data_IF_169072418555
#
_entry.id   IF_169072418555
#
_cell.length_a   1.000
_cell.length_b   1.000
_cell.length_c   1.000
_cell.angle_alpha   90.00
_cell.angle_beta   90.00
_cell.angle_gamma   90.00
#
_symmetry.space_group_name_H-M   'P 1'
#
loop_
_entity.id
_entity.type
_entity.pdbx_description
1 polymer ?
#
# COMPACT_ATOMS: atom_id res chain seq x y z
N UNK A 1 -6.22 25.56 -6.06
CA UNK A 1 -7.01 24.83 -5.85
C UNK A 1 -7.14 23.78 -5.23
N UNK A 2 -7.99 24.20 -4.12
CA UNK A 2 -7.44 22.39 -3.09
C UNK A 2 -8.87 21.60 -3.47
N UNK A 3 -8.50 20.08 -4.18
CA UNK A 3 -9.66 19.45 -4.58
C UNK A 3 -9.87 18.95 -2.87
N UNK A 4 -11.13 18.82 -2.84
CA UNK A 4 -11.77 18.23 -1.74
C UNK A 4 -12.30 16.84 -2.28
N UNK A 5 -10.99 16.28 -2.11
CA UNK A 5 -10.67 14.39 -2.76
C UNK A 5 -11.28 13.89 -1.04
N UNK A 6 -12.40 13.62 -1.19
CA UNK A 6 -13.22 12.71 0.16
C UNK A 6 -11.61 11.01 0.14
N UNK A 7 -11.31 10.82 1.39
CA UNK A 7 -10.16 9.58 1.15
C UNK A 7 -11.22 8.67 0.88
N UNK A 8 -10.23 7.44 0.20
CA UNK A 8 -11.10 6.21 -0.52
C UNK A 8 -9.86 5.06 0.11
N UNK A 9 -10.83 4.45 1.19
CA UNK A 9 -10.25 3.12 2.15
C UNK A 9 -9.85 2.08 1.09
N UNK A 10 -8.93 1.51 0.67
CA UNK A 10 -8.38 0.79 0.03
C UNK A 10 -8.26 -1.03 0.60
N UNK A 11 -8.27 -0.86 1.88
CA UNK A 11 -8.63 -2.09 2.45
C UNK A 11 -8.37 -1.86 3.68
N UNK A 12 -8.72 -2.85 4.91
CA UNK A 12 -8.28 -3.28 6.01
C UNK A 12 -7.91 -4.62 6.50
N UNK A 13 -7.27 -5.19 7.52
CA UNK A 13 -6.93 -6.24 7.95
C UNK A 13 -6.46 -6.00 9.07
N UNK A 14 -6.51 -7.65 10.35
CA UNK A 14 -5.87 -7.56 11.25
C UNK A 14 -4.64 -7.86 11.02
N UNK A 15 -3.65 -7.50 11.51
CA UNK A 15 -2.58 -7.77 11.74
C UNK A 15 -2.01 -8.70 12.52
N UNK A 16 -1.07 -9.91 11.58
CA UNK A 16 -0.33 -10.79 12.45
C UNK A 16 0.57 -10.23 12.85
N UNK A 17 1.84 -11.72 14.15
CA UNK A 17 2.81 -11.35 14.39
C UNK A 17 3.67 -11.09 13.33
N UNK A 18 3.81 -11.93 12.08
CA UNK A 18 4.67 -11.31 11.08
C UNK A 18 4.81 -10.35 10.46
N UNK A 19 3.73 -9.55 10.37
CA UNK A 19 2.87 -7.99 9.41
C UNK A 19 3.62 -7.32 10.80
N UNK A 20 4.05 -7.39 11.91
CA UNK A 20 4.32 -6.66 12.79
C UNK A 20 6.02 -6.67 12.69
N UNK A 21 6.46 -8.12 13.00
CA UNK A 21 7.97 -8.08 13.35
C UNK A 21 8.93 -8.29 12.17
N UNK A 22 8.07 -8.58 10.94
CA UNK A 22 9.35 -8.80 9.59
C UNK A 22 8.33 -7.47 8.25
N UNK A 23 7.09 -7.94 8.03
CA UNK A 23 6.79 -7.25 6.31
C UNK A 23 4.88 -7.64 6.09
N UNK A 24 4.40 -5.89 6.40
CA UNK A 24 3.55 -6.25 6.06
C UNK A 24 2.77 -6.73 4.77
N UNK A 25 1.77 -7.92 5.28
CA UNK A 25 1.40 -9.10 3.75
C UNK A 25 -0.03 -7.95 4.37
N UNK A 26 -0.61 -7.86 2.37
CA UNK A 26 -1.75 -7.38 1.99
C UNK A 26 -2.50 -7.87 1.50
N UNK A 27 -4.04 -7.92 1.19
CA UNK A 27 -5.22 -8.57 0.90
C UNK A 27 -4.93 -8.54 -1.37
N UNK A 28 -4.69 -9.15 -1.67
CA UNK A 28 -4.42 -9.52 -2.96
C UNK A 28 -5.26 -8.76 -4.21
N UNK A 29 -6.79 -8.19 -3.17
CA UNK A 29 -7.70 -7.29 -3.94
C UNK A 29 -7.23 -5.79 -4.35
N UNK A 30 -6.24 -5.86 -3.20
CA UNK A 30 -5.40 -4.48 -3.43
C UNK A 30 -4.32 -4.33 -4.23
N UNK A 31 -4.35 -4.97 -5.06
CA UNK A 31 -3.33 -5.13 -6.45
C UNK A 31 -4.20 -4.24 -7.91
N UNK A 32 -5.27 -4.01 -7.98
CA UNK A 32 -6.07 -3.49 -8.30
C UNK A 32 -6.19 -1.71 -8.47
N UNK A 33 -5.56 -1.17 -7.22
CA UNK A 33 -5.54 0.29 -7.10
C UNK A 33 -3.99 0.72 -7.33
N UNK A 34 -3.04 -0.30 -7.70
CA UNK A 34 -1.67 -0.19 -8.18
C UNK A 34 -1.19 -0.56 -9.38
N UNK A 35 -2.06 0.22 -10.81
CA UNK A 35 -1.73 -0.47 -11.92
C UNK A 35 0.04 -0.68 -12.38
N UNK A 36 0.37 0.43 -11.86
CA UNK A 36 1.98 0.74 -12.18
C UNK A 36 2.57 -1.13 -11.44
N UNK A 37 2.09 -1.83 -10.96
CA UNK A 37 2.36 -2.74 -10.96
C UNK A 37 2.80 -4.34 -11.86
N UNK A 38 1.31 -3.82 -13.01
CA UNK A 38 1.53 -4.50 -13.94
C UNK A 38 2.84 -4.74 -14.64
N UNK A 39 3.10 -6.05 -14.82
CA UNK A 39 4.54 -6.78 -15.74
C UNK A 39 5.50 -5.95 -14.59
N UNK A 40 5.68 -5.70 -13.02
CA UNK A 40 6.67 -5.56 -12.39
C UNK A 40 6.44 -6.35 -11.21
N UNK A 41 8.00 -6.82 -10.96
CA UNK A 41 8.08 -7.39 -9.75
C UNK A 41 7.57 -6.31 -8.17
N UNK A 42 7.84 -5.44 -8.34
CA UNK A 42 7.52 -4.24 -6.79
C UNK A 42 7.21 -2.68 -7.58
N UNK A 43 6.85 -2.05 -6.86
CA UNK A 43 6.48 -0.42 -6.82
C UNK A 43 7.29 0.05 -5.40
N UNK A 44 7.97 1.25 -5.79
CA UNK A 44 7.78 2.48 -4.55
C UNK A 44 6.72 3.37 -4.65
N UNK A 45 6.51 4.09 -3.40
CA UNK A 45 5.27 4.77 -3.36
C UNK A 45 5.37 5.67 -1.78
N UNK A 46 4.66 6.66 -1.55
CA UNK A 46 4.69 7.65 -0.73
C UNK A 46 3.58 7.30 -0.47
N UNK A 47 2.95 7.07 1.28
CA UNK A 47 2.09 7.20 1.88
C UNK A 47 2.14 8.15 3.29
N UNK A 48 0.90 8.57 3.34
CA UNK A 48 0.63 9.54 4.66
C UNK A 48 -0.12 9.17 5.59
N UNK A 49 0.23 9.16 6.89
CA UNK A 49 -0.45 8.81 7.66
C UNK A 49 -1.62 9.52 8.35
N UNK A 50 -2.54 9.60 9.36
CA UNK A 50 -3.11 9.83 10.30
C UNK A 50 -2.94 11.17 10.52
N UNK A 51 -1.22 11.27 10.97
CA UNK A 51 -0.57 12.52 12.19
C UNK A 51 0.34 12.99 10.39
N UNK A 52 0.23 13.21 9.35
CA UNK A 52 0.53 13.85 8.25
C UNK A 52 1.84 13.55 7.98
N UNK A 53 2.60 12.07 8.58
CA UNK A 53 3.82 12.30 8.58
C UNK A 53 4.26 11.22 7.61
N UNK A 54 5.13 11.72 6.27
CA UNK A 54 5.13 10.67 4.88
C UNK A 54 6.45 9.63 5.17
N UNK A 55 5.82 8.60 4.34
CA UNK A 55 6.29 6.63 4.86
C UNK A 55 6.85 6.73 3.10
N UNK A 56 7.88 6.53 2.44
CA UNK A 56 8.14 5.99 1.77
C UNK A 56 8.36 4.13 1.98
N UNK A 57 7.44 3.51 0.96
CA UNK A 57 7.02 2.06 1.24
C UNK A 57 7.18 1.23 -0.54
N UNK A 58 7.66 0.07 -0.18
CA UNK A 58 7.94 -0.51 -1.37
C UNK A 58 6.75 -1.82 -1.43
N UNK A 59 5.86 -1.53 -2.50
CA UNK A 59 4.59 -2.54 -2.64
C UNK A 59 5.58 -3.68 -3.35
N UNK A 60 5.47 -5.23 -3.02
CA UNK A 60 6.28 -6.20 -3.60
C UNK A 60 5.46 -7.33 -4.30
N UNK A 61 5.18 -7.71 -5.47
CA UNK A 61 4.31 -9.05 -5.19
C UNK A 61 5.20 -10.53 -5.24
N UNK A 62 5.25 -11.23 -4.53
CA UNK A 62 5.95 -12.33 -4.68
C UNK A 62 5.76 -13.32 -6.09
N UNK A 63 7.14 -13.63 -6.47
CA UNK A 63 7.24 -14.53 -7.68
C UNK A 63 6.29 -15.92 -7.66
N UNK A 64 5.62 -16.58 -6.53
CA UNK A 64 5.67 -17.62 -6.01
C UNK A 64 4.13 -17.77 -5.97
N UNK A 65 3.13 -18.97 -6.31
CA UNK A 65 1.82 -18.82 -6.24
C UNK A 65 0.15 -17.78 -6.80
N UNK A 66 -0.11 -18.70 -7.45
CA UNK A 66 -1.30 -17.88 -7.63
C UNK A 66 -2.15 -18.17 -6.14
N UNK A 67 -3.30 -16.81 -6.36
CA UNK A 67 -3.00 -15.70 -6.34
C UNK A 67 -1.53 -14.95 -5.92
N UNK A 68 -0.61 -14.45 -6.35
CA UNK A 68 0.58 -13.57 -5.80
C UNK A 68 0.41 -12.76 -4.52
N UNK A 69 1.28 -13.02 -3.30
CA UNK A 69 0.78 -12.28 -2.23
C UNK A 69 1.58 -10.71 -2.27
N UNK A 70 0.82 -9.81 -1.91
CA UNK A 70 1.76 -8.84 -2.15
C UNK A 70 1.88 -8.39 -0.65
N UNK A 71 2.94 -7.57 -0.69
CA UNK A 71 3.67 -7.59 0.70
C UNK A 71 4.30 -6.04 0.90
N UNK A 72 4.21 -5.03 1.52
CA UNK A 72 4.55 -3.52 1.97
C UNK A 72 6.08 -3.44 2.91
N UNK A 73 6.86 -2.89 1.84
CA UNK A 73 8.20 -2.88 3.54
C UNK A 73 8.45 -1.68 2.85
N UNK A 74 9.60 -1.33 3.67
CA UNK A 74 9.81 0.28 4.37
C UNK A 74 10.31 0.41 5.42
N UNK A 75 10.74 2.00 5.51
CA UNK A 75 11.27 2.53 6.68
C UNK A 75 10.22 2.40 7.60
N UNK A 76 9.35 1.24 7.59
CA UNK A 76 7.93 0.80 8.78
C UNK A 76 8.65 0.67 10.36
N UNK A 77 9.12 2.00 10.95
CA UNK A 77 9.04 2.04 12.73
C UNK A 77 7.46 1.88 13.21
N UNK A 78 6.39 0.69 12.86
CA UNK A 78 5.34 1.28 13.24
C UNK A 78 5.26 1.01 14.89
N UNK A 79 5.41 2.51 15.45
CA UNK A 79 4.41 2.74 16.00
C UNK A 79 2.63 2.45 15.69
N UNK A 80 2.38 1.33 16.06
CA UNK A 80 1.26 0.42 16.07
C UNK A 80 0.17 1.60 16.06
N UNK A 81 -0.49 2.01 15.15
CA UNK A 81 -1.81 2.28 14.80
C UNK A 81 -2.36 2.83 13.50
N UNK A 82 -3.06 2.20 13.03
CA UNK A 82 -3.62 2.24 11.29
C UNK A 82 -2.95 2.76 10.23
N UNK A 83 -2.49 1.47 9.71
CA UNK A 83 -1.86 2.02 8.15
C UNK A 83 -3.18 1.99 7.82
N UNK A 84 -3.93 3.15 7.68
CA UNK A 84 -5.13 3.70 6.53
C UNK A 84 -3.41 4.08 5.14
N UNK A 85 -3.21 3.18 4.35
CA UNK A 85 -2.60 4.01 3.14
C UNK A 85 -3.72 4.36 1.83
N UNK A 86 -3.99 5.50 2.53
CA UNK A 86 -5.03 6.62 1.49
C UNK A 86 -3.43 6.91 0.13
N UNK A 87 -3.72 6.02 -0.94
CA UNK A 87 -3.13 6.38 -1.80
C UNK A 87 -3.78 7.52 -2.61
N UNK A 88 -2.92 8.44 -3.03
CA UNK A 88 -3.63 9.61 -3.65
C UNK A 88 -2.62 8.98 -5.20
N UNK A 89 -3.54 8.45 -5.89
CA UNK A 89 -3.81 8.11 -7.38
C UNK A 89 -3.49 9.47 -8.50
N UNK A 90 -2.53 9.79 -8.85
CA UNK A 90 -2.07 10.55 -9.93
C UNK A 90 -3.35 10.32 -11.06
N UNK A 91 -4.30 10.98 -11.15
CA UNK A 91 -5.01 10.71 -12.05
C UNK A 91 -4.63 10.89 -13.68
N UNK A 92 -3.46 10.53 -14.23
CA UNK A 92 -3.29 10.56 -15.26
C UNK A 92 -3.48 9.10 -16.07
N UNK A 93 -4.34 8.65 -16.31
CA UNK A 93 -4.96 7.81 -17.81
C UNK A 93 -6.24 7.01 -17.98
N UNK A 94 -7.14 7.73 -18.33
CA UNK A 94 -8.04 7.04 -18.89
C UNK A 94 -8.26 7.84 -20.49
N UNK A 95 -7.87 7.29 -20.97
CA UNK A 95 -8.26 7.65 -22.84
C UNK A 95 -8.65 6.04 -23.22
#
# INVERSE_FOLDING_TARGET
MSTNVKPTKLFSKSLSRTDIEDRLSAPTRCLRFFPELEGKSAIESQAIDGLGKQWSLKLSVGKGGIPRKPVITGHITVSRKVFNVLAHLPKHSLR
#
